data_IF_521476787111
#
_entry.id   IF_521476787111
#
_cell.length_a   1.000
_cell.length_b   1.000
_cell.length_c   1.000
_cell.angle_alpha   90.00
_cell.angle_beta   90.00
_cell.angle_gamma   90.00
#
_symmetry.space_group_name_H-M   'P 1'
#
loop_
_entity.id
_entity.type
_entity.pdbx_description
1 polymer ?
#
# COMPACT_ATOMS: atom_id res chain seq x y z
N UNK A 1 -22.01 25.57 7.02
CA UNK A 1 -21.86 26.75 5.85
C UNK A 1 -20.12 25.61 5.34
N UNK A 2 -20.56 24.98 4.36
CA UNK A 2 -18.75 23.83 3.88
C UNK A 2 -18.43 24.94 2.98
N UNK A 3 -17.82 26.02 3.07
CA UNK A 3 -16.83 26.43 1.98
C UNK A 3 -15.99 25.75 1.59
N UNK A 4 -16.41 25.31 -0.06
CA UNK A 4 -15.70 24.50 -1.12
C UNK A 4 -14.69 25.81 -1.45
N UNK A 5 -13.23 25.83 -0.92
CA UNK A 5 -12.26 26.00 -1.32
C UNK A 5 -11.77 25.41 -2.96
N UNK A 6 -11.81 26.23 -3.74
CA UNK A 6 -11.64 25.58 -4.69
C UNK A 6 -9.45 25.37 -4.64
N UNK A 7 -8.72 24.57 -4.84
CA UNK A 7 -7.75 24.36 -4.30
C UNK A 7 -7.20 24.95 -6.36
N UNK A 8 -6.55 25.78 -5.94
CA UNK A 8 -5.57 26.27 -7.22
C UNK A 8 -4.20 25.37 -6.77
N UNK A 9 -3.86 24.93 -8.15
CA UNK A 9 -2.71 23.84 -8.35
C UNK A 9 -1.54 24.70 -8.68
N UNK A 10 -0.63 25.02 -8.42
CA UNK A 10 0.49 25.66 -8.34
C UNK A 10 1.45 24.83 -7.59
N UNK A 11 2.54 24.61 -8.82
CA UNK A 11 3.41 23.76 -8.40
C UNK A 11 4.15 23.56 -7.36
N UNK A 12 4.60 25.43 -7.62
CA UNK A 12 5.51 25.27 -6.57
C UNK A 12 4.86 26.11 -5.17
N UNK A 13 3.34 25.99 -4.88
CA UNK A 13 2.93 26.26 -3.83
C UNK A 13 2.50 25.41 -3.16
N UNK A 14 3.04 25.89 -1.64
CA UNK A 14 2.17 24.70 -0.32
C UNK A 14 0.62 25.21 -0.26
N UNK A 15 -0.31 24.45 -0.53
CA UNK A 15 -2.14 24.55 0.20
C UNK A 15 -2.50 24.06 1.37
N UNK A 16 -2.50 24.83 2.34
CA UNK A 16 -3.15 24.51 3.84
C UNK A 16 -4.82 24.07 3.36
N UNK A 17 -4.87 23.14 3.80
CA UNK A 17 -6.39 22.43 3.59
C UNK A 17 -7.24 22.86 4.50
N UNK A 18 -6.94 23.09 6.10
CA UNK A 18 -6.97 22.71 6.71
C UNK A 18 -6.17 22.46 8.35
N UNK A 19 -7.05 22.23 9.61
CA UNK A 19 -6.03 21.37 10.74
C UNK A 19 -6.74 20.06 10.88
N UNK A 20 -6.17 19.15 10.72
CA UNK A 20 -6.59 18.03 11.06
C UNK A 20 -5.87 17.34 12.07
N UNK A 21 -6.40 16.92 13.54
CA UNK A 21 -5.58 16.33 15.10
C UNK A 21 -4.22 17.43 14.98
N UNK A 22 -4.69 18.64 15.38
CA UNK A 22 -4.25 19.94 15.82
C UNK A 22 -2.94 20.07 15.01
N UNK A 23 -2.52 19.97 14.00
CA UNK A 23 -1.89 19.96 12.60
C UNK A 23 -2.02 20.50 11.43
N UNK A 24 -1.39 21.00 10.76
CA UNK A 24 -1.79 21.87 9.48
C UNK A 24 -1.96 20.68 8.56
N UNK A 25 -2.91 19.84 7.65
CA UNK A 25 -2.75 19.35 6.53
C UNK A 25 -2.79 20.13 5.44
N UNK A 26 -1.42 19.63 4.51
CA UNK A 26 -0.90 20.51 3.76
C UNK A 26 -0.77 19.49 2.10
N UNK A 27 -1.81 20.03 0.87
CA UNK A 27 -1.43 19.50 -0.50
C UNK A 27 0.26 20.37 -1.11
N UNK A 28 0.75 19.65 -1.17
CA UNK A 28 2.36 19.91 -2.12
C UNK A 28 2.44 19.03 -2.88
N UNK A 29 3.45 19.66 -3.73
CA UNK A 29 3.81 18.72 -5.16
C UNK A 29 5.47 18.41 -4.89
N UNK A 30 5.79 17.08 -5.49
CA UNK A 30 7.05 16.80 -5.36
C UNK A 30 7.10 15.99 -6.70
N UNK A 31 8.41 15.13 -6.54
CA UNK A 31 8.74 14.28 -7.30
C UNK A 31 7.58 13.28 -8.25
N UNK A 32 7.03 12.86 -7.14
CA UNK A 32 6.21 12.11 -7.77
C UNK A 32 4.28 12.12 -8.00
N UNK A 33 4.23 13.79 -7.88
CA UNK A 33 3.22 14.57 -8.31
C UNK A 33 2.64 15.23 -7.26
N UNK A 34 1.46 15.30 -6.80
CA UNK A 34 0.50 15.82 -5.64
C UNK A 34 0.90 15.05 -4.69
N UNK A 35 0.87 15.38 -3.46
CA UNK A 35 0.93 14.38 -1.93
C UNK A 35 0.79 15.52 -0.63
N UNK A 36 -0.46 15.05 -0.13
CA UNK A 36 -0.75 15.38 1.65
C UNK A 36 0.80 15.26 2.25
N UNK A 37 1.01 16.48 3.44
CA UNK A 37 1.58 16.66 4.61
C UNK A 37 1.27 16.81 5.53
N UNK A 38 0.88 15.63 6.63
CA UNK A 38 0.56 16.21 8.31
C UNK A 38 1.42 15.84 8.99
N UNK A 39 2.14 16.89 9.82
CA UNK A 39 3.21 16.67 10.57
C UNK A 39 4.30 16.03 9.74
N UNK A 40 4.96 14.49 10.43
CA UNK A 40 6.28 14.14 9.67
C UNK A 40 5.34 12.72 8.29
N UNK A 41 3.96 13.05 8.46
CA UNK A 41 3.76 11.82 7.68
C UNK A 41 3.41 12.52 6.37
N UNK A 42 3.17 11.93 5.10
CA UNK A 42 2.99 12.30 3.61
C UNK A 42 2.04 10.69 3.33
N UNK A 43 1.46 11.32 2.70
CA UNK A 43 0.26 10.60 1.33
C UNK A 43 0.39 11.12 0.28
N UNK A 44 0.63 10.20 -1.38
CA UNK A 44 0.01 10.46 -2.11
C UNK A 44 -0.80 10.91 -2.50
N UNK A 45 -1.23 11.77 -3.33
CA UNK A 45 -3.14 12.35 -3.14
C UNK A 45 -3.77 11.04 -4.00
N UNK A 46 -2.92 10.30 -5.22
CA UNK A 46 -3.52 9.62 -6.09
C UNK A 46 -4.29 8.79 -5.39
N UNK A 47 -4.13 7.84 -4.55
CA UNK A 47 -5.41 6.45 -3.38
C UNK A 47 -6.27 7.82 -2.97
N UNK A 48 -6.27 9.02 -2.77
CA UNK A 48 -7.40 9.91 -1.98
C UNK A 48 -8.51 9.99 -2.79
N UNK A 49 -7.64 10.50 -4.21
CA UNK A 49 -8.78 10.90 -5.35
C UNK A 49 -9.56 9.32 -5.79
N UNK A 50 -8.77 8.08 -5.72
CA UNK A 50 -9.42 7.21 -6.38
C UNK A 50 -10.91 6.74 -5.37
N UNK A 51 -10.05 6.27 -3.47
CA UNK A 51 -11.30 6.69 -3.07
C UNK A 51 -12.29 7.14 -2.96
N UNK A 52 -12.55 8.76 -3.02
CA UNK A 52 -13.27 9.88 -2.94
C UNK A 52 -14.03 9.77 -4.35
N UNK A 53 -13.78 9.20 -4.90
CA UNK A 53 -13.87 9.11 -6.61
C UNK A 53 -13.97 10.76 -7.55
N UNK A 54 -13.11 11.35 -6.81
CA UNK A 54 -12.97 13.05 -6.88
C UNK A 54 -12.10 13.20 -7.66
N UNK A 55 -11.28 14.53 -8.51
CA UNK A 55 -10.67 15.20 -9.14
C UNK A 55 -9.56 15.90 -8.15
N UNK A 56 -8.62 16.66 -8.25
CA UNK A 56 -7.80 17.55 -7.58
C UNK A 56 -8.11 18.94 -7.12
N UNK A 57 -9.08 19.19 -8.35
CA UNK A 57 -9.77 20.41 -8.21
C UNK A 57 -11.26 19.97 -7.61
N UNK A 58 -12.08 19.20 -7.40
CA UNK A 58 -12.92 18.66 -6.52
C UNK A 58 -12.98 18.17 -5.09
N UNK A 59 -11.77 17.63 -4.49
CA UNK A 59 -11.68 17.12 -3.55
C UNK A 59 -11.79 18.82 -2.59
N UNK A 60 -12.19 17.82 -1.33
CA UNK A 60 -12.05 18.75 -0.19
C UNK A 60 -11.34 17.99 1.33
N UNK A 61 -11.47 18.73 1.90
CA UNK A 61 -10.94 18.85 3.21
C UNK A 61 -11.42 17.14 3.83
N UNK A 62 -12.85 17.44 4.02
CA UNK A 62 -13.56 16.05 4.49
C UNK A 62 -13.19 14.84 3.71
N UNK A 63 -13.14 14.97 2.55
CA UNK A 63 -12.54 13.53 1.92
C UNK A 63 -11.81 13.08 1.93
N UNK A 64 -10.59 13.98 2.61
CA UNK A 64 -8.76 13.62 2.96
C UNK A 64 -8.97 12.91 3.69
N UNK A 65 -10.01 13.68 4.93
CA UNK A 65 -10.26 13.23 6.56
C UNK A 65 -10.56 12.01 6.09
N UNK A 66 -11.62 11.61 6.07
CA UNK A 66 -12.46 10.39 5.46
C UNK A 66 -11.27 9.14 5.17
N UNK A 67 -10.65 9.60 4.30
CA UNK A 67 -9.68 8.61 3.47
C UNK A 67 -8.12 8.56 4.60
N UNK A 68 -8.21 9.15 5.56
CA UNK A 68 -7.17 9.53 6.37
C UNK A 68 -7.67 8.36 7.58
N UNK A 69 -8.66 8.33 8.41
CA UNK A 69 -10.05 7.39 9.17
C UNK A 69 -9.87 6.36 8.75
N UNK A 70 -10.52 6.04 7.61
CA UNK A 70 -11.07 5.35 7.40
C UNK A 70 -10.33 4.38 6.11
N UNK A 71 -9.03 4.86 5.85
CA UNK A 71 -8.02 4.20 5.16
C UNK A 71 -8.36 2.92 4.46
N UNK A 72 -8.72 2.63 3.56
CA UNK A 72 -9.49 0.77 2.68
C UNK A 72 -8.37 0.03 2.98
N UNK A 73 -8.43 -0.81 3.48
CA UNK A 73 -7.34 -2.14 3.91
C UNK A 73 -7.10 -2.12 2.12
N UNK A 74 -5.29 -1.71 2.61
CA UNK A 74 -4.61 -1.85 0.53
C UNK A 74 -4.39 -3.35 0.85
N UNK A 75 -5.67 -3.76 -0.20
CA UNK A 75 -5.62 -5.10 -0.88
C UNK A 75 -4.14 -5.32 -1.79
N UNK A 76 -3.46 -5.75 -1.56
CA UNK A 76 -1.87 -5.55 -2.33
C UNK A 76 -1.93 -6.70 -3.37
N UNK A 77 -2.42 -6.15 -4.47
CA UNK A 77 -2.80 -6.40 -5.50
C UNK A 77 -2.02 -7.44 -6.38
N UNK A 78 -0.88 -7.45 -5.81
CA UNK A 78 0.21 -8.61 -5.81
C UNK A 78 0.06 -9.88 -5.52
N UNK A 79 -0.74 -9.68 -4.10
CA UNK A 79 -0.96 -10.87 -3.38
C UNK A 79 -1.90 -11.78 -3.96
N UNK A 80 -1.17 -12.87 -4.38
CA UNK A 80 -1.92 -13.79 -4.97
C UNK A 80 -2.71 -14.87 -4.02
N UNK A 81 -2.28 -15.44 -3.14
CA UNK A 81 -2.57 -16.48 -2.15
C UNK A 81 -1.74 -16.18 -0.81
N UNK A 82 -2.22 -16.27 0.22
CA UNK A 82 -1.76 -15.82 1.78
C UNK A 82 -1.54 -16.93 2.07
N UNK A 83 -0.54 -17.36 2.95
CA UNK A 83 0.08 -18.66 3.47
C UNK A 83 0.27 -18.74 4.99
N UNK A 84 0.70 -18.04 5.59
CA UNK A 84 0.48 -17.41 6.50
C UNK A 84 0.35 -16.00 7.14
N UNK A 85 0.56 -15.17 8.06
CA UNK A 85 1.40 -13.78 8.45
C UNK A 85 2.46 -13.48 7.88
N UNK A 86 3.68 -14.21 7.68
CA UNK A 86 4.86 -13.78 7.10
C UNK A 86 5.05 -14.35 6.08
N UNK A 87 4.11 -15.10 5.10
CA UNK A 87 4.94 -15.52 3.63
C UNK A 87 3.71 -15.61 3.01
N UNK A 88 3.60 -15.36 1.82
CA UNK A 88 2.60 -14.78 0.43
C UNK A 88 3.19 -15.30 -0.44
N UNK A 89 2.43 -15.96 -1.47
CA UNK A 89 2.43 -15.97 -2.63
C UNK A 89 1.77 -14.52 -3.83
N UNK A 90 3.39 -14.38 -4.64
CA UNK A 90 3.05 -12.70 -4.84
C UNK A 90 3.36 -12.59 -6.52
N UNK A 91 2.44 -11.85 -7.37
CA UNK A 91 2.96 -11.72 -8.24
C UNK A 91 4.36 -10.77 -8.99
N UNK A 92 5.48 -11.37 -9.53
CA UNK A 92 6.43 -10.20 -9.93
C UNK A 92 6.85 -10.72 -11.55
N UNK A 93 7.62 -9.78 -11.44
CA UNK A 93 8.26 -9.57 -13.42
C UNK A 93 8.31 -11.01 -14.09
N UNK A 94 9.06 -12.08 -13.65
CA UNK A 94 9.11 -13.13 -14.02
C UNK A 94 8.39 -14.38 -13.37
N UNK A 95 7.00 -14.06 -12.91
CA UNK A 95 6.02 -15.05 -12.43
C UNK A 95 5.76 -14.98 -10.89
N UNK A 96 4.79 -15.74 -10.64
CA UNK A 96 4.97 -15.73 -8.78
C UNK A 96 5.84 -16.40 -8.29
N UNK A 97 5.93 -16.17 -6.81
CA UNK A 97 7.06 -16.03 -6.20
C UNK A 97 6.68 -16.13 -4.61
N UNK A 98 7.67 -16.84 -3.68
CA UNK A 98 7.29 -16.69 -2.31
C UNK A 98 7.70 -15.42 -1.64
N UNK A 99 7.02 -14.53 -1.31
CA UNK A 99 7.58 -13.47 -0.48
C UNK A 99 7.56 -14.16 1.48
N UNK A 100 8.42 -13.37 2.02
CA UNK A 100 8.51 -14.31 3.58
C UNK A 100 9.43 -13.23 3.89
N UNK A 101 8.97 -12.86 5.02
CA UNK A 101 9.03 -11.36 6.12
C UNK A 101 8.77 -11.91 7.60
N UNK A 102 9.07 -12.31 8.69
CA UNK A 102 8.77 -12.16 9.60
C UNK A 102 9.24 -11.13 10.44
N UNK A 103 8.92 -10.71 11.53
CA UNK A 103 8.96 -9.18 12.18
C UNK A 103 10.17 -9.10 12.92
N UNK A 104 11.09 -10.25 13.00
CA UNK A 104 12.27 -10.42 13.30
C UNK A 104 13.00 -9.67 12.00
N UNK A 105 12.72 -9.87 10.71
CA UNK A 105 13.78 -9.85 9.95
C UNK A 105 14.14 -7.96 9.21
N UNK A 106 15.30 -7.71 9.59
CA UNK A 106 15.47 -6.65 8.36
C UNK A 106 15.02 -6.41 7.03
N UNK A 107 15.28 -7.60 6.14
CA UNK A 107 14.67 -7.37 4.63
C UNK A 107 13.92 -8.53 4.55
N UNK A 108 12.79 -8.90 4.00
CA UNK A 108 12.28 -9.78 3.47
C UNK A 108 13.45 -10.62 2.30
N UNK A 109 13.05 -12.25 2.59
CA UNK A 109 13.46 -12.74 1.66
C UNK A 109 11.86 -13.22 0.60
N UNK A 110 12.95 -13.66 -0.77
CA UNK A 110 11.85 -13.68 -1.78
C UNK A 110 12.33 -15.38 -2.51
N UNK A 111 11.46 -16.31 -2.43
CA UNK A 111 11.60 -17.57 -3.09
C UNK A 111 10.89 -17.77 -4.46
N UNK A 112 11.63 -18.86 -4.89
CA UNK A 112 11.08 -19.23 -6.49
C UNK A 112 9.90 -19.98 -6.02
N UNK A 113 9.10 -20.27 -7.12
CA UNK A 113 8.33 -21.34 -7.06
C UNK A 113 8.97 -22.61 -8.19
N UNK A 114 9.90 -22.32 -8.80
CA UNK A 114 10.45 -23.24 -9.75
C UNK A 114 10.97 -24.43 -9.00
N UNK A 115 10.41 -25.65 -9.49
CA UNK A 115 10.43 -27.33 -9.58
C UNK A 115 9.59 -27.27 -8.32
N UNK A 116 8.04 -26.50 -7.53
CA UNK A 116 7.27 -27.30 -7.55
C UNK A 116 6.49 -27.37 -8.30
N UNK A 117 5.83 -28.97 -8.15
CA UNK A 117 5.29 -29.78 -9.22
C UNK A 117 3.64 -29.84 -8.93
N UNK A 118 3.53 -29.52 -7.24
CA UNK A 118 1.52 -29.87 -6.89
C UNK A 118 0.90 -29.15 -7.20
N UNK A 119 1.77 -27.93 -7.69
CA UNK A 119 0.91 -26.45 -8.44
C UNK A 119 0.22 -24.83 -6.59
N UNK A 120 1.04 -24.33 -6.62
CA UNK A 120 0.85 -23.83 -5.67
C UNK A 120 -0.59 -22.71 -5.45
N UNK A 121 -1.13 -22.81 -6.81
CA UNK A 121 -2.53 -22.54 -6.25
C UNK A 121 -3.58 -23.32 -5.81
N UNK A 122 -3.78 -24.69 -6.06
CA UNK A 122 -4.70 -25.88 -5.64
C UNK A 122 -3.96 -26.55 -4.48
N UNK A 123 -2.99 -26.56 -4.40
CA UNK A 123 -2.65 -27.76 -3.30
C UNK A 123 -2.83 -26.74 -2.05
N UNK A 124 -2.72 -27.19 -0.59
CA UNK A 124 -2.99 -27.10 0.59
C UNK A 124 -1.95 -26.42 1.03
N UNK A 125 -1.55 -25.45 2.16
CA UNK A 125 -1.36 -24.39 2.59
C UNK A 125 -0.06 -25.37 3.14
N UNK A 126 0.15 -25.92 3.95
CA UNK A 126 0.96 -26.82 4.81
C UNK A 126 1.81 -27.83 3.56
N UNK A 127 1.71 -28.32 2.24
CA UNK A 127 1.97 -28.71 1.52
C UNK A 127 3.05 -27.76 0.98
N UNK A 128 2.96 -26.44 0.74
CA UNK A 128 3.54 -25.52 -0.14
C UNK A 128 4.56 -25.19 1.03
N UNK A 129 4.70 -24.97 2.20
CA UNK A 129 5.14 -24.63 3.23
C UNK A 129 6.04 -25.53 3.62
N UNK A 130 5.55 -26.20 3.73
CA UNK A 130 6.80 -27.78 3.94
C UNK A 130 7.64 -27.58 3.11
N UNK A 131 7.11 -27.69 1.71
CA UNK A 131 7.99 -27.74 0.41
C UNK A 131 9.07 -25.91 0.28
N UNK A 132 9.17 -25.10 0.42
CA UNK A 132 9.73 -24.03 0.86
C UNK A 132 10.62 -24.26 2.03
N UNK A 133 9.93 -24.76 3.02
CA UNK A 133 11.12 -24.78 4.12
C UNK A 133 12.12 -25.92 4.04
N UNK A 134 11.63 -27.03 3.26
CA UNK A 134 13.11 -28.00 3.09
C UNK A 134 13.25 -27.49 1.81
N UNK A 135 13.20 -26.74 0.50
CA UNK A 135 14.08 -26.66 -0.51
C UNK A 135 14.43 -25.35 0.16
N UNK A 136 14.20 -24.49 0.96
CA UNK A 136 15.22 -22.97 1.09
C UNK A 136 15.88 -22.98 2.37
N UNK A 137 15.89 -24.10 3.31
CA UNK A 137 16.24 -24.26 4.72
C UNK A 137 16.01 -22.94 5.70
N UNK A 138 14.44 -23.05 5.59
CA UNK A 138 13.89 -22.06 6.66
C UNK A 138 13.05 -22.32 7.34
N UNK A 139 12.68 -22.16 8.70
CA UNK A 139 12.06 -22.54 9.59
C UNK A 139 10.95 -21.22 9.78
N UNK A 140 9.69 -21.46 9.20
CA UNK A 140 8.95 -20.71 8.54
C UNK A 140 7.35 -21.35 8.63
#
# INVERSE_FOLDING_TARGET
MSTSTLILLDRDKITILGKYKDEDLCLKFGKYGHYLQHGQETHGLKPILTHSKKTIETISFDDVVDYLENKPFKIDKNVLRILNPHMSVRRGKFGAYIYYKTSHMREPKFFSLKGFSEGWRVCSIDTLISWVNDTYDIDS
#
